data_IF_821723466230
#
_entry.id   IF_821723466230
#
_cell.length_a   1.000
_cell.length_b   1.000
_cell.length_c   1.000
_cell.angle_alpha   90.00
_cell.angle_beta   90.00
_cell.angle_gamma   90.00
#
_symmetry.space_group_name_H-M   'P 1'
#
loop_
_entity.id
_entity.type
_entity.pdbx_description
1 polymer ?
#
# COMPACT_ATOMS: atom_id res chain seq x y z
N UNK A 1 -4.38 21.82 12.38
CA UNK A 1 -5.58 20.93 11.87
C UNK A 1 -5.45 19.49 11.80
N UNK A 2 -5.96 18.41 11.93
CA UNK A 2 -5.41 17.20 12.11
C UNK A 2 -5.69 16.87 10.85
N UNK A 3 -5.01 16.02 9.93
CA UNK A 3 -5.56 15.40 8.11
C UNK A 3 -6.40 15.12 8.38
N UNK A 4 -7.23 15.22 7.43
CA UNK A 4 -8.37 15.38 6.79
C UNK A 4 -7.99 13.44 6.00
N UNK A 5 -8.28 12.44 6.11
CA UNK A 5 -8.51 11.12 6.08
C UNK A 5 -9.46 10.86 4.98
N UNK A 6 -9.48 10.24 4.19
CA UNK A 6 -10.56 10.06 3.11
C UNK A 6 -10.23 9.04 2.19
N UNK A 7 -10.50 8.02 1.52
CA UNK A 7 -10.77 6.84 0.82
C UNK A 7 -10.48 7.12 -0.96
N UNK A 8 -9.71 6.65 -1.10
CA UNK A 8 -9.56 6.10 -2.68
C UNK A 8 -9.50 4.61 -2.71
N UNK A 9 -11.03 4.24 -3.71
CA UNK A 9 -11.50 3.47 -3.52
C UNK A 9 -11.99 2.87 -2.39
N UNK A 10 -13.63 3.53 -1.37
CA UNK A 10 -13.92 3.03 -0.31
C UNK A 10 -14.18 1.42 -0.48
N UNK A 11 -13.37 0.18 0.54
CA UNK A 11 -13.91 -1.09 0.61
C UNK A 11 -15.42 -1.03 1.19
N UNK A 12 -15.86 -1.83 0.41
CA UNK A 12 -17.97 -2.21 1.24
C UNK A 12 -17.39 -2.30 2.68
N UNK A 13 -16.59 -3.08 3.22
CA UNK A 13 -15.99 -3.00 4.73
C UNK A 13 -15.09 -2.10 5.10
N UNK A 14 -15.57 -1.14 6.30
CA UNK A 14 -14.07 -0.85 7.03
C UNK A 14 -14.42 -0.17 8.22
N UNK A 15 -13.58 -0.13 9.20
CA UNK A 15 -13.74 1.10 10.61
C UNK A 15 -12.61 1.41 10.97
N UNK A 16 -13.08 2.74 11.30
CA UNK A 16 -12.09 3.20 11.95
C UNK A 16 -12.58 3.89 13.61
N UNK A 17 -11.85 3.49 14.53
CA UNK A 17 -11.74 3.77 15.69
C UNK A 17 -10.23 4.18 16.45
N UNK A 18 -10.64 4.01 17.81
CA UNK A 18 -9.15 4.64 18.79
C UNK A 18 -7.97 3.67 18.50
N UNK A 19 -8.20 2.79 18.01
CA UNK A 19 -6.90 1.42 18.08
C UNK A 19 -6.47 1.62 16.50
N UNK A 20 -7.36 1.92 15.73
CA UNK A 20 -6.75 2.00 14.26
C UNK A 20 -7.82 1.75 13.31
N UNK A 21 -7.34 1.38 12.08
CA UNK A 21 -7.99 1.14 10.98
C UNK A 21 -8.13 -0.22 10.57
N UNK A 22 -9.27 -0.96 10.46
CA UNK A 22 -9.53 -2.14 10.05
C UNK A 22 -10.24 -2.34 8.96
N UNK A 23 -9.98 -3.00 7.83
CA UNK A 23 -10.31 -2.72 6.45
C UNK A 23 -10.20 -4.55 5.79
N UNK A 24 -11.66 -4.73 5.25
CA UNK A 24 -11.63 -5.80 4.56
C UNK A 24 -11.40 -5.61 2.76
N UNK A 25 -10.61 -6.13 2.27
CA UNK A 25 -10.31 -5.76 0.53
C UNK A 25 -11.52 -6.31 0.25
N UNK A 26 -12.36 -5.59 -0.88
CA UNK A 26 -13.19 -6.03 -2.21
C UNK A 26 -12.71 -6.93 -2.68
N UNK A 27 -13.33 -8.24 -3.49
CA UNK A 27 -12.51 -8.62 -4.37
C UNK A 27 -11.85 -8.24 -5.79
N UNK A 28 -10.57 -8.79 -6.42
CA UNK A 28 -9.96 -8.01 -7.64
C UNK A 28 -9.39 -7.07 -7.59
N UNK A 29 -9.11 -6.46 -6.56
CA UNK A 29 -8.14 -5.21 -6.42
C UNK A 29 -6.68 -4.90 -6.49
N UNK A 30 -6.44 -4.02 -6.82
CA UNK A 30 -4.60 -4.14 -7.24
C UNK A 30 -4.44 -2.64 -8.00
N UNK A 31 -3.07 -2.16 -7.19
CA UNK A 31 -2.28 -1.02 -8.02
C UNK A 31 -1.31 -1.52 -9.02
N UNK A 32 -1.32 -1.66 -10.20
CA UNK A 32 -0.79 -2.12 -11.36
C UNK A 32 -0.57 -1.18 -12.33
N UNK A 33 0.36 -0.58 -13.08
CA UNK A 33 0.37 -0.11 -14.42
C UNK A 33 1.55 -0.83 -15.59
N UNK A 34 0.80 -1.32 -16.29
CA UNK A 34 1.73 -1.92 -17.74
C UNK A 34 2.75 -2.70 -17.73
N UNK A 35 3.81 -2.57 -17.02
CA UNK A 35 5.15 -3.14 -16.94
C UNK A 35 4.79 -4.88 -17.03
N UNK A 36 5.20 -5.00 -17.66
CA UNK A 36 5.39 -7.25 -18.26
C UNK A 36 3.65 -7.25 -18.37
N UNK A 37 3.04 -6.92 -17.63
CA UNK A 37 1.78 -7.60 -17.65
C UNK A 37 0.34 -7.21 -18.68
N UNK A 38 1.13 -5.87 -19.54
CA UNK A 38 0.31 -4.99 -19.90
C UNK A 38 -1.28 -4.51 -20.22
N UNK A 39 -1.55 -4.56 -18.67
CA UNK A 39 -2.57 -4.39 -17.89
C UNK A 39 -2.56 -3.15 -16.98
N UNK A 40 -3.84 -2.30 -16.99
CA UNK A 40 -3.53 -1.51 -15.61
C UNK A 40 -4.86 -2.08 -14.53
N UNK A 41 -4.39 -1.34 -13.71
CA UNK A 41 -5.38 -1.68 -12.22
C UNK A 41 -5.05 -0.41 -11.34
N UNK A 42 -6.01 0.29 -10.90
CA UNK A 42 -5.89 1.45 -9.91
C UNK A 42 -7.40 0.96 -8.99
N UNK A 43 -7.38 -0.37 -8.25
CA UNK A 43 -8.87 -0.34 -7.71
C UNK A 43 -8.39 -1.26 -6.28
N UNK A 44 -7.44 -1.01 -5.71
CA UNK A 44 -6.62 -1.10 -4.61
C UNK A 44 -7.09 0.14 -3.59
N UNK A 45 -7.41 -0.19 -2.47
CA UNK A 45 -7.71 0.76 -1.30
C UNK A 45 -6.75 1.10 -0.71
N UNK A 46 -6.85 2.73 -0.40
CA UNK A 46 -6.14 3.71 0.53
C UNK A 46 -6.83 4.58 0.77
N UNK A 47 -6.80 4.57 2.18
CA UNK A 47 -6.84 5.44 3.04
C UNK A 47 -5.86 6.76 3.42
N UNK A 48 -6.07 7.57 3.21
CA UNK A 48 -4.85 8.56 3.11
C UNK A 48 -5.35 10.08 3.20
N UNK A 49 -4.45 11.02 3.42
CA UNK A 49 -4.65 12.35 4.02
C UNK A 49 -3.62 13.33 3.02
N UNK A 50 -4.33 13.98 2.55
CA UNK A 50 -3.22 15.47 2.13
C UNK A 50 -2.47 15.73 2.71
N UNK A 51 -0.78 15.83 2.38
CA UNK A 51 0.37 16.21 3.27
C UNK A 51 1.04 17.30 2.37
N UNK A 52 1.55 18.44 2.64
CA UNK A 52 1.99 19.67 2.12
C UNK A 52 3.19 19.34 2.35
N UNK A 53 4.33 19.55 1.85
CA UNK A 53 6.08 19.35 1.99
C UNK A 53 6.73 17.73 2.76
N UNK A 54 7.56 17.79 3.60
CA UNK A 54 8.28 16.49 3.92
C UNK A 54 7.18 15.81 5.05
N UNK A 55 7.21 14.46 5.17
CA UNK A 55 6.49 14.53 5.84
C UNK A 55 7.31 12.41 6.45
N UNK A 56 6.85 12.07 7.64
CA UNK A 56 6.98 10.78 8.16
C UNK A 56 5.72 10.00 8.26
N UNK A 57 5.27 8.88 7.57
CA UNK A 57 3.97 8.20 8.06
C UNK A 57 4.34 6.63 8.51
N UNK A 58 4.41 6.29 9.65
CA UNK A 58 4.86 4.87 10.23
C UNK A 58 3.56 3.87 10.64
N UNK A 59 3.32 3.08 10.00
CA UNK A 59 2.39 2.41 10.56
C UNK A 59 2.85 1.00 10.94
N UNK A 60 1.80 0.70 12.14
CA UNK A 60 2.04 -1.06 12.15
C UNK A 60 1.22 -1.70 11.52
N UNK A 61 1.52 -2.61 10.46
CA UNK A 61 0.22 -3.26 9.63
C UNK A 61 -0.04 -4.84 10.24
N UNK A 62 -1.17 -5.31 10.38
CA UNK A 62 -1.31 -6.62 10.77
C UNK A 62 -2.58 -7.24 9.76
N UNK A 63 -2.26 -8.56 9.52
CA UNK A 63 -2.67 -8.93 8.42
C UNK A 63 -3.21 -9.65 8.29
N UNK A 64 -4.26 -10.57 7.87
CA UNK A 64 -4.36 -12.35 7.49
C UNK A 64 -3.74 -12.92 5.89
N UNK A 65 -2.96 -12.84 5.45
CA UNK A 65 -2.53 -12.85 4.20
C UNK A 65 -2.79 -14.68 3.99
N UNK A 66 -4.02 -14.90 2.97
CA UNK A 66 -3.92 -16.38 2.91
C UNK A 66 -4.54 -16.00 1.05
N UNK A 67 -4.18 -15.02 0.51
CA UNK A 67 -5.05 -15.69 -0.80
C UNK A 67 -3.55 -15.06 -1.86
N UNK A 68 -3.04 -15.99 -2.68
CA UNK A 68 -1.96 -15.34 -3.86
C UNK A 68 -2.80 -13.49 -4.09
N UNK A 69 -1.00 -13.29 -3.90
CA UNK A 69 -1.19 -11.80 -4.22
C UNK A 69 -1.99 -11.26 -3.23
N UNK A 70 -2.44 -11.19 -1.89
CA UNK A 70 -2.92 -10.41 -1.02
C UNK A 70 -1.72 -9.34 -0.66
N UNK A 71 -2.05 -8.07 -0.38
CA UNK A 71 -1.13 -7.14 -0.44
C UNK A 71 -2.04 -6.25 1.49
N UNK A 72 -0.95 -5.55 1.49
CA UNK A 72 -0.98 -4.43 3.05
C UNK A 72 0.31 -3.59 3.12
N UNK A 73 0.06 -2.81 3.46
CA UNK A 73 1.41 -1.46 3.65
C UNK A 73 0.83 -0.08 3.93
N UNK A 74 1.77 0.66 3.21
CA UNK A 74 1.66 1.92 3.17
C UNK A 74 1.67 2.14 1.76
N UNK A 75 1.38 3.36 1.35
CA UNK A 75 1.18 3.73 0.39
C UNK A 75 1.85 5.43 0.07
N UNK A 76 2.42 6.28 -0.70
CA UNK A 76 2.14 7.93 -1.27
C UNK A 76 1.45 7.74 -2.93
N UNK A 77 0.99 8.74 -2.86
CA UNK A 77 0.32 9.21 -4.10
C UNK A 77 0.39 10.51 -4.51
N UNK A 78 0.90 10.86 -5.60
CA UNK A 78 0.77 12.77 -6.09
C UNK A 78 -0.15 12.62 -7.25
N UNK A 79 -0.91 11.04 -7.57
CA UNK A 79 -1.98 11.21 -8.87
C UNK A 79 -1.62 9.65 -9.11
N UNK A 80 -2.69 9.58 -10.22
CA UNK A 80 -3.02 7.84 -10.09
C UNK A 80 -2.09 7.61 -11.22
N UNK A 81 -1.13 8.06 -11.52
CA UNK A 81 0.22 7.55 -12.46
C UNK A 81 1.50 7.92 -11.91
N UNK A 82 1.73 8.38 -10.71
CA UNK A 82 2.66 8.42 -9.97
C UNK A 82 2.37 8.34 -7.97
N UNK A 83 2.67 7.05 -8.07
CA UNK A 83 2.84 6.45 -6.30
C UNK A 83 3.44 5.44 -6.19
N UNK A 84 3.53 5.60 -4.84
CA UNK A 84 4.79 3.97 -4.57
C UNK A 84 4.20 3.44 -3.38
N UNK A 85 3.63 2.31 -3.66
CA UNK A 85 3.09 1.27 -2.93
C UNK A 85 4.23 0.69 -1.88
N UNK A 86 4.37 0.33 -0.88
CA UNK A 86 5.08 -0.57 -0.07
C UNK A 86 4.89 -1.54 1.16
N UNK A 87 5.10 -2.67 1.13
CA UNK A 87 4.76 -3.97 2.10
C UNK A 87 4.79 -5.40 2.06
N UNK A 88 3.93 -6.01 2.52
CA UNK A 88 3.82 -7.31 2.36
C UNK A 88 2.97 -7.45 1.38
N UNK A 89 3.84 -8.89 0.47
CA UNK A 89 2.70 -9.61 -0.88
C UNK A 89 2.65 -10.90 -0.89
N UNK A 90 1.70 -11.75 -0.35
CA UNK A 90 1.67 -12.91 -0.56
C UNK A 90 2.11 -13.48 -1.85
N UNK A 91 3.52 -14.03 -2.53
CA UNK A 91 3.72 -14.19 -3.56
C UNK A 91 4.42 -15.74 -3.63
N UNK A 92 4.19 -16.80 -4.62
CA UNK A 92 4.80 -17.81 -4.38
C UNK A 92 4.82 -19.62 -3.37
N UNK A 93 3.64 -18.90 -2.88
CA UNK A 93 3.51 -19.58 -1.73
C UNK A 93 4.42 -18.97 -0.34
N UNK A 94 4.64 -17.76 -0.39
CA UNK A 94 5.56 -17.24 0.68
C UNK A 94 5.09 -15.82 1.03
N UNK A 95 5.39 -14.81 1.89
CA UNK A 95 5.12 -14.05 2.05
C UNK A 95 6.54 -13.12 1.75
N UNK A 96 6.58 -12.12 1.20
CA UNK A 96 7.56 -10.97 0.54
C UNK A 96 7.30 -9.83 1.14
N UNK A 97 8.77 -9.17 1.33
CA UNK A 97 8.72 -7.51 1.46
C UNK A 97 8.86 -7.04 0.31
N UNK A 98 8.46 -5.87 -0.33
CA UNK A 98 8.33 -5.60 -1.43
C UNK A 98 8.28 -3.92 -1.77
N UNK A 99 8.08 -3.54 -2.69
CA UNK A 99 8.03 -1.83 -3.21
C UNK A 99 7.12 -1.76 -4.77
N UNK A 100 6.48 -1.37 -4.91
CA UNK A 100 6.40 -0.59 -6.68
C UNK A 100 6.18 0.90 -6.46
N UNK A 101 7.28 1.13 -7.07
CA UNK A 101 7.32 2.74 -8.11
C UNK A 101 6.86 2.95 -9.21
N UNK A 102 5.66 3.78 -9.58
CA UNK A 102 4.97 3.93 -10.76
C UNK A 102 5.17 5.18 -10.85
N UNK A 103 6.56 5.21 -11.99
CA UNK A 103 5.88 6.54 -12.78
C UNK A 103 5.69 6.85 -14.03
N UNK A 104 4.65 6.39 -14.23
CA UNK A 104 3.51 6.01 -15.71
C UNK A 104 3.69 4.57 -15.48
N UNK A 105 4.76 3.80 -15.33
CA UNK A 105 4.97 2.42 -15.50
C UNK A 105 5.47 2.45 -13.91
N UNK A 106 4.71 0.81 -13.64
CA UNK A 106 5.36 0.46 -12.46
C UNK A 106 6.43 -0.34 -12.64
N UNK A 107 7.87 -0.16 -11.22
CA UNK A 107 8.71 -0.76 -10.99
C UNK A 107 8.50 -1.71 -9.96
N UNK A 108 8.83 -2.65 -10.05
CA UNK A 108 8.75 -3.71 -8.47
C UNK A 108 10.20 -4.32 -7.89
N UNK A 109 10.58 -4.29 -6.93
CA UNK A 109 11.61 -4.65 -5.87
C UNK A 109 10.44 -5.37 -4.98
N UNK A 110 11.23 -6.49 -4.90
CA UNK A 110 10.97 -7.46 -3.88
C UNK A 110 11.94 -8.27 -3.45
N UNK A 111 11.48 -9.17 -2.09
CA UNK A 111 12.21 -9.78 -1.18
C UNK A 111 12.33 -10.40 0.37
N UNK A 112 12.82 -11.37 0.29
CA UNK A 112 12.74 -12.17 1.70
C UNK A 112 12.40 -11.37 2.63
N UNK A 113 11.15 -11.73 3.46
CA UNK A 113 10.54 -11.05 4.61
C UNK A 113 11.16 -12.23 5.67
N UNK A 114 12.21 -11.80 7.08
CA UNK A 114 12.47 -12.11 7.96
C UNK A 114 11.69 -12.33 9.17
N UNK A 115 10.62 -11.24 9.29
CA UNK A 115 9.69 -11.49 10.05
C UNK A 115 8.36 -11.79 10.23
N UNK A 116 7.20 -11.61 11.14
CA UNK A 116 6.50 -12.09 11.05
C UNK A 116 5.62 -11.36 9.99
N UNK A 117 4.89 -11.87 8.84
CA UNK A 117 4.38 -11.20 8.03
C UNK A 117 2.68 -10.90 8.00
N UNK A 118 2.64 -11.77 9.52
CA UNK A 118 0.82 -11.29 9.73
C UNK A 118 1.05 -9.73 11.06
N UNK A 119 2.36 -9.48 11.52
CA UNK A 119 2.53 -8.28 11.92
C UNK A 119 3.80 -7.29 11.98
N UNK A 120 3.54 -6.49 11.20
CA UNK A 120 5.16 -5.88 10.90
C UNK A 120 5.19 -4.48 10.97
N UNK A 121 5.94 -3.55 10.89
CA UNK A 121 5.79 -2.11 10.86
C UNK A 121 6.85 -1.36 9.62
N UNK A 122 6.06 -0.38 8.90
CA UNK A 122 6.69 0.40 7.86
C UNK A 122 6.45 1.65 8.43
N UNK A 123 7.85 2.44 7.95
CA UNK A 123 8.13 3.74 7.63
C UNK A 123 7.86 4.35 6.45
N UNK A 124 7.49 5.33 5.65
CA UNK A 124 7.65 5.54 4.68
C UNK A 124 7.92 7.04 5.17
N UNK A 125 9.29 7.95 4.34
CA UNK A 125 9.44 9.01 4.18
C UNK A 125 9.80 9.87 3.32
N UNK A 126 8.78 10.74 3.20
CA UNK A 126 9.31 11.86 1.75
C UNK A 126 10.11 13.44 2.03
N UNK A 127 10.78 13.40 1.39
CA UNK A 127 11.52 14.64 1.92
C UNK A 127 12.12 15.61 0.31
N UNK A 128 11.71 16.86 0.28
CA UNK A 128 12.19 17.57 -0.65
C UNK A 128 13.87 17.46 -0.71
N UNK A 129 14.13 16.64 -2.03
CA UNK A 129 15.89 16.45 -2.06
C UNK A 129 15.92 18.10 -2.79
N UNK A 130 17.17 18.43 -1.81
CA UNK A 130 17.63 19.95 -2.76
C UNK A 130 18.74 20.08 -3.79
#
# INVERSE_FOLDING_TARGET
>A
MQPYFHWINEPAEWRRDADGLTVVTNKHTDFWRHTWYGFERFSGHLYAAEVAGDFTLQAKICADFTTLYDQAGLMMMADEQTWLKAGIEFNDDAPAIGSVLTLTHSDWATGLFPGDPRSFWLRLTARATR
#
